data_IF_036639926932
#
_entry.id   IF_036639926932
#
_cell.length_a   1.000
_cell.length_b   1.000
_cell.length_c   1.000
_cell.angle_alpha   90.00
_cell.angle_beta   90.00
_cell.angle_gamma   90.00
#
_symmetry.space_group_name_H-M   'P 1'
#
loop_
_entity.id
_entity.type
_entity.pdbx_description
1 polymer ?
#
# COMPACT_ATOMS: atom_id res chain seq x y z
N UNK A 1 -18.50 42.48 0.98
CA UNK A 1 -17.88 41.08 0.17
C UNK A 1 -16.25 41.79 0.01
N UNK A 2 -15.06 41.58 0.20
CA UNK A 2 -13.96 41.16 0.10
C UNK A 2 -13.43 40.09 0.34
N UNK A 3 -13.45 39.07 -0.75
CA UNK A 3 -12.87 37.48 -0.56
C UNK A 3 -11.45 38.12 -0.24
N UNK A 4 -11.02 37.71 0.60
CA UNK A 4 -9.49 37.39 0.47
C UNK A 4 -8.69 35.97 0.07
N UNK A 5 -8.33 36.07 -1.44
CA UNK A 5 -7.25 34.83 -1.68
C UNK A 5 -6.14 34.55 -0.79
N UNK A 6 -6.56 33.38 -0.18
CA UNK A 6 -5.61 32.64 0.65
C UNK A 6 -4.86 32.47 -0.46
N UNK A 7 -3.10 32.61 -0.20
CA UNK A 7 -2.18 32.18 -0.88
C UNK A 7 -1.91 30.93 -1.28
N UNK A 8 -1.65 29.99 -2.07
CA UNK A 8 -1.04 28.67 -2.10
C UNK A 8 -0.08 28.71 -2.01
N UNK A 9 1.16 29.15 -1.29
CA UNK A 9 2.39 28.82 -0.90
C UNK A 9 2.73 27.43 -0.30
N UNK A 10 3.18 26.59 -1.21
CA UNK A 10 3.59 25.29 -0.33
C UNK A 10 4.07 23.86 -1.29
N UNK A 11 4.01 24.47 -2.60
CA UNK A 11 4.78 23.10 -3.09
C UNK A 11 6.06 23.43 -2.70
N UNK A 12 6.72 22.94 -1.65
CA UNK A 12 8.43 22.23 -1.68
C UNK A 12 8.61 21.30 -1.85
N UNK A 13 9.33 21.13 -3.27
CA UNK A 13 9.91 20.15 -3.94
C UNK A 13 11.40 19.64 -3.12
N UNK A 14 11.43 19.74 -2.17
CA UNK A 14 12.39 19.04 -0.88
C UNK A 14 12.21 18.23 -0.84
N UNK A 15 13.50 17.16 -0.60
CA UNK A 15 13.08 15.74 -0.31
C UNK A 15 12.16 15.22 0.80
N UNK A 16 11.19 14.74 0.63
CA UNK A 16 10.20 13.82 1.57
C UNK A 16 11.12 14.46 3.09
N UNK A 17 10.39 14.61 3.64
CA UNK A 17 11.21 15.00 5.24
C UNK A 17 11.16 13.39 5.83
N UNK A 18 12.25 13.29 6.22
CA UNK A 18 12.73 11.70 6.69
C UNK A 18 12.23 11.13 8.00
N UNK A 19 11.58 10.24 7.93
CA UNK A 19 10.26 9.78 8.52
C UNK A 19 11.34 9.26 9.56
N UNK A 20 11.08 9.40 11.10
CA UNK A 20 11.55 8.89 12.20
C UNK A 20 11.80 7.37 11.71
N UNK A 21 12.63 6.32 12.14
CA UNK A 21 13.30 5.05 11.88
C UNK A 21 12.23 4.08 12.55
N UNK A 22 11.38 4.27 13.44
CA UNK A 22 10.57 3.60 14.46
C UNK A 22 9.49 3.52 13.42
N UNK A 23 9.12 4.80 12.33
CA UNK A 23 7.57 4.15 11.46
C UNK A 23 8.43 3.91 10.03
N UNK A 24 9.83 4.52 10.01
CA UNK A 24 10.14 3.48 8.32
C UNK A 24 10.19 1.81 8.89
N UNK A 25 10.60 1.44 9.85
CA UNK A 25 10.63 0.01 10.90
C UNK A 25 9.10 -0.74 10.31
N UNK A 26 7.97 -0.16 10.91
CA UNK A 26 6.92 -0.30 10.99
C UNK A 26 6.44 -0.45 9.46
N UNK A 27 6.69 0.62 8.47
CA UNK A 27 5.81 0.29 7.15
C UNK A 27 6.57 -0.94 6.19
N UNK A 28 8.20 -0.78 6.35
CA UNK A 28 9.00 -2.25 6.19
C UNK A 28 8.16 -3.60 6.63
N UNK A 29 7.77 -3.67 7.60
CA UNK A 29 6.80 -5.02 7.93
C UNK A 29 5.92 -5.02 7.83
N UNK A 30 4.81 -4.11 7.33
CA UNK A 30 3.67 -3.95 6.73
C UNK A 30 3.64 -4.83 5.59
N UNK A 31 4.85 -3.75 4.99
CA UNK A 31 5.29 -4.54 3.13
C UNK A 31 6.13 -5.76 2.95
N UNK A 32 6.13 -6.25 3.69
CA UNK A 32 6.30 -7.94 4.42
C UNK A 32 5.84 -9.11 4.22
N UNK A 33 4.74 -8.35 5.11
CA UNK A 33 3.43 -8.83 5.26
C UNK A 33 2.56 -9.38 3.83
N UNK A 34 2.83 -7.90 3.18
CA UNK A 34 1.76 -7.62 2.06
C UNK A 34 2.57 -8.96 0.86
N UNK A 35 3.91 -9.21 0.88
CA UNK A 35 4.18 -10.65 0.45
C UNK A 35 3.58 -11.73 0.36
N UNK A 36 3.74 -12.06 1.69
CA UNK A 36 3.17 -13.10 1.57
C UNK A 36 1.36 -13.09 1.57
N UNK A 37 0.69 -12.11 1.83
CA UNK A 37 -0.71 -12.02 0.93
C UNK A 37 -0.74 -12.21 -0.17
N UNK A 38 -0.02 -11.18 -1.02
CA UNK A 38 0.00 -11.29 -2.01
C UNK A 38 -0.27 -12.76 -2.95
N UNK A 39 1.34 -13.76 -2.32
CA UNK A 39 1.27 -15.11 -2.46
C UNK A 39 -0.05 -16.13 -2.33
N UNK A 40 -0.82 -15.49 -1.24
CA UNK A 40 -1.56 -16.69 -0.97
C UNK A 40 -2.87 -16.05 -2.04
N UNK A 41 -3.63 -14.97 -2.23
CA UNK A 41 -4.29 -14.47 -3.50
C UNK A 41 -3.96 -14.88 -4.79
N UNK A 42 -2.43 -15.33 -5.14
CA UNK A 42 -1.89 -15.88 -6.33
C UNK A 42 -2.43 -17.19 -6.31
N UNK A 43 -1.45 -17.86 -5.24
CA UNK A 43 -2.24 -19.21 -5.06
C UNK A 43 -3.72 -19.57 -4.94
N UNK A 44 -4.73 -18.89 -4.46
CA UNK A 44 -6.23 -19.20 -4.48
C UNK A 44 -6.15 -18.73 -6.40
N UNK A 45 -6.15 -17.88 -7.19
CA UNK A 45 -6.09 -17.80 -8.18
C UNK A 45 -5.84 -18.79 -8.97
N UNK A 46 -4.88 -19.36 -8.83
CA UNK A 46 -3.99 -20.64 -9.79
C UNK A 46 -4.89 -21.54 -9.36
N UNK A 47 -5.51 -22.11 -8.27
CA UNK A 47 -6.16 -23.72 -7.57
C UNK A 47 -7.30 -23.16 -8.36
N UNK A 48 -8.04 -21.94 -8.45
CA UNK A 48 -9.09 -21.35 -8.80
C UNK A 48 -9.06 -22.17 -10.55
N UNK A 49 -8.21 -21.33 -11.22
CA UNK A 49 -7.88 -21.88 -12.43
C UNK A 49 -7.59 -23.08 -12.58
N UNK A 50 -6.97 -23.60 -11.55
CA UNK A 50 -6.50 -25.49 -11.89
C UNK A 50 -7.86 -26.45 -11.75
N UNK A 51 -8.95 -25.78 -10.67
CA UNK A 51 -10.26 -26.10 -10.74
C UNK A 51 -11.00 -26.03 -11.74
N UNK A 52 -10.93 -25.22 -12.64
CA UNK A 52 -12.03 -24.58 -13.38
C UNK A 52 -11.43 -25.04 -14.65
N UNK A 53 -10.32 -25.61 -15.35
CA UNK A 53 -9.85 -25.76 -16.18
C UNK A 53 -10.06 -27.54 -15.74
N UNK A 54 -10.27 -28.39 -14.96
CA UNK A 54 -9.83 -29.90 -14.12
C UNK A 54 -11.58 -30.18 -14.88
N UNK A 55 -13.02 -29.46 -14.44
CA UNK A 55 -13.78 -29.16 -14.43
C UNK A 55 -14.66 -29.14 -15.80
N UNK A 56 -13.64 -27.95 -16.37
CA UNK A 56 -14.40 -27.52 -17.91
C UNK A 56 -14.13 -28.53 -19.32
N UNK A 57 -15.29 -28.79 -20.00
CA UNK A 57 -15.05 -29.35 -21.14
C UNK A 57 -14.56 -28.84 -22.12
N UNK A 58 -13.17 -29.67 -22.66
CA UNK A 58 -12.26 -29.37 -23.35
C UNK A 58 -12.55 -28.36 -24.85
N UNK A 59 -12.33 -27.48 -25.08
CA UNK A 59 -12.55 -26.92 -26.13
C UNK A 59 -11.83 -27.09 -27.25
N UNK A 60 -11.04 -27.97 -26.89
CA UNK A 60 -9.35 -28.24 -28.54
C UNK A 60 -9.57 -29.83 -28.51
N UNK A 61 -9.48 -30.08 -29.89
CA UNK A 61 -9.61 -31.85 -29.87
C UNK A 61 -9.15 -32.79 -29.24
N UNK A 62 -9.42 -34.09 -29.24
CA UNK A 62 -8.73 -34.92 -28.30
C UNK A 62 -7.50 -35.52 -28.50
N UNK A 63 -6.72 -35.03 -29.88
CA UNK A 63 -5.69 -35.72 -30.47
C UNK A 63 -5.12 -34.40 -30.62
N UNK A 64 -5.35 -33.54 -30.04
CA UNK A 64 -4.55 -32.12 -29.92
C UNK A 64 -3.41 -32.74 -29.45
N UNK A 65 -2.13 -32.15 -30.67
CA UNK A 65 -0.32 -32.33 -30.30
C UNK A 65 0.09 -31.73 -28.84
N UNK A 66 -0.55 -30.34 -28.63
CA UNK A 66 0.29 -29.67 -27.75
C UNK A 66 -0.86 -28.84 -26.77
N UNK A 67 -0.71 -29.26 -25.35
CA UNK A 67 -1.70 -28.51 -24.23
C UNK A 67 -1.45 -28.05 -23.08
N UNK A 68 -1.03 -26.67 -23.70
CA UNK A 68 -0.33 -25.56 -23.02
C UNK A 68 -0.67 -25.36 -21.38
N UNK A 69 -2.41 -25.47 -21.34
CA UNK A 69 -2.85 -24.62 -20.14
C UNK A 69 -2.36 -25.80 -18.91
N UNK A 70 -2.49 -26.76 -18.75
CA UNK A 70 -1.66 -27.96 -17.43
C UNK A 70 -0.39 -27.43 -17.38
N UNK A 71 0.79 -26.98 -18.29
CA UNK A 71 2.26 -27.01 -18.16
C UNK A 71 2.33 -25.79 -17.67
N UNK A 72 1.32 -24.43 -18.13
CA UNK A 72 1.46 -22.96 -17.45
C UNK A 72 0.75 -23.08 -16.05
N UNK A 73 -0.25 -23.52 -15.81
CA UNK A 73 -0.94 -23.69 -13.97
C UNK A 73 -0.03 -24.66 -13.60
N UNK A 74 0.71 -25.63 -14.16
CA UNK A 74 1.21 -26.19 -13.12
C UNK A 74 2.75 -25.41 -12.76
N UNK A 75 3.60 -24.83 -13.63
CA UNK A 75 4.82 -24.23 -13.45
C UNK A 75 4.27 -22.91 -12.80
N UNK A 76 3.47 -22.31 -13.03
CA UNK A 76 2.78 -21.14 -12.30
C UNK A 76 2.64 -21.74 -10.81
N UNK A 77 1.59 -22.50 -10.41
CA UNK A 77 1.46 -23.31 -8.94
C UNK A 77 2.76 -23.52 -8.12
N UNK A 78 3.66 -24.26 -9.08
CA UNK A 78 4.90 -24.34 -8.10
C UNK A 78 5.40 -23.10 -7.71
N UNK A 79 5.81 -22.15 -9.48
CA UNK A 79 6.70 -20.67 -8.92
C UNK A 79 6.01 -20.37 -7.56
N UNK A 80 4.60 -20.00 -7.58
CA UNK A 80 3.25 -19.25 -6.71
C UNK A 80 3.97 -20.00 -4.84
N UNK A 81 3.87 -21.13 -4.67
CA UNK A 81 4.29 -22.49 -3.70
C UNK A 81 5.96 -22.04 -3.17
N UNK A 82 6.59 -22.14 -4.35
CA UNK A 82 7.97 -21.65 -3.97
C UNK A 82 8.14 -19.91 -3.14
N UNK A 83 7.95 -19.12 -3.87
CA UNK A 83 7.71 -18.00 -3.57
C UNK A 83 7.01 -17.44 -1.99
N UNK A 84 5.87 -18.28 -2.15
CA UNK A 84 5.21 -18.25 -0.82
C UNK A 84 5.92 -18.55 0.33
N UNK A 85 6.63 -20.12 0.24
CA UNK A 85 7.86 -20.31 0.94
C UNK A 85 8.93 -19.90 1.26
N UNK A 86 9.42 -19.07 0.29
CA UNK A 86 10.46 -18.37 0.65
C UNK A 86 10.34 -16.88 1.26
N UNK A 87 8.71 -16.47 0.67
CA UNK A 87 8.51 -15.53 1.60
C UNK A 87 8.10 -15.87 3.01
N UNK A 88 8.12 -16.87 3.39
CA UNK A 88 7.84 -16.89 5.35
C UNK A 88 9.43 -17.40 5.71
N UNK A 89 10.27 -17.47 4.48
CA UNK A 89 11.57 -18.03 5.10
C UNK A 89 12.34 -16.69 5.11
N UNK A 90 12.29 -15.61 4.32
CA UNK A 90 13.27 -14.11 4.27
C UNK A 90 12.54 -12.93 3.83
N UNK A 91 12.76 -12.05 3.74
CA UNK A 91 12.55 -10.62 3.26
C UNK A 91 13.62 -11.22 1.78
N UNK A 92 11.77 -11.08 0.94
CA UNK A 92 12.12 -10.73 -0.80
C UNK A 92 12.90 -9.78 -1.56
N UNK A 93 14.26 -10.12 -1.60
CA UNK A 93 15.03 -8.91 -2.24
C UNK A 93 14.16 -8.46 -3.21
N UNK A 94 14.47 -7.30 -4.04
CA UNK A 94 13.95 -6.24 -5.12
C UNK A 94 14.00 -6.79 -5.97
N UNK A 95 15.33 -7.72 -6.27
CA UNK A 95 15.59 -7.96 -7.83
C UNK A 95 14.40 -9.44 -8.18
N UNK A 96 14.47 -10.02 -7.06
CA UNK A 96 13.28 -11.61 -6.83
C UNK A 96 12.08 -10.93 -7.34
N UNK A 97 11.84 -10.00 -6.30
CA UNK A 97 10.59 -9.48 -6.80
C UNK A 97 10.04 -8.78 -8.32
N UNK A 98 11.37 -8.16 -9.05
CA UNK A 98 10.91 -7.80 -10.11
C UNK A 98 11.07 -9.10 -10.93
N UNK A 99 11.87 -9.72 -10.69
CA UNK A 99 12.31 -11.21 -11.61
C UNK A 99 10.39 -12.25 -11.39
N UNK A 100 9.94 -11.91 -10.45
CA UNK A 100 8.70 -12.61 -10.09
C UNK A 100 7.54 -11.96 -11.30
N UNK A 101 7.43 -10.82 -11.57
CA UNK A 101 7.29 -10.14 -12.13
C UNK A 101 7.23 -10.06 -13.94
N UNK A 102 8.37 -9.98 -14.12
CA UNK A 102 8.73 -10.76 -15.06
C UNK A 102 8.06 -12.38 -15.50
N UNK A 103 8.70 -13.01 -14.46
CA UNK A 103 7.89 -14.97 -14.87
C UNK A 103 6.20 -14.09 -14.98
N UNK A 104 5.38 -13.90 -14.22
CA UNK A 104 3.90 -13.35 -13.98
C UNK A 104 3.58 -13.30 -15.77
N UNK A 105 4.30 -12.29 -15.97
CA UNK A 105 4.23 -12.01 -17.28
C UNK A 105 4.76 -13.00 -18.68
N UNK A 106 5.68 -13.25 -18.65
CA UNK A 106 6.07 -14.44 -19.28
C UNK A 106 5.30 -15.47 -19.44
N UNK A 107 4.88 -16.32 -18.50
CA UNK A 107 3.78 -17.41 -18.10
C UNK A 107 2.58 -16.90 -18.79
N UNK A 108 2.33 -16.03 -18.52
CA UNK A 108 1.00 -15.41 -19.00
C UNK A 108 0.77 -15.18 -20.79
N UNK A 109 1.98 -14.36 -21.43
CA UNK A 109 1.90 -14.27 -22.63
C UNK A 109 2.43 -15.23 -23.35
N UNK A 110 3.42 -16.39 -23.06
CA UNK A 110 3.71 -17.97 -23.16
C UNK A 110 2.51 -18.74 -23.43
N UNK A 111 1.54 -18.41 -22.45
CA UNK A 111 0.19 -19.18 -22.29
C UNK A 111 -1.02 -18.78 -23.71
N UNK A 112 -0.78 -17.16 -23.94
CA UNK A 112 -1.72 -16.55 -24.61
C UNK A 112 -0.90 -16.98 -25.98
N UNK A 113 0.45 -17.07 -26.04
CA UNK A 113 0.99 -17.02 -27.32
C UNK A 113 0.83 -18.81 -28.30
N UNK A 114 1.08 -19.69 -27.02
CA UNK A 114 0.58 -20.88 -27.45
C UNK A 114 -0.43 -21.57 -27.79
N UNK A 115 -1.90 -20.51 -28.02
CA UNK A 115 -3.19 -21.19 -28.42
C UNK A 115 -3.04 -21.06 -30.06
N UNK A 116 -2.29 -20.22 -30.55
CA UNK A 116 -1.95 -20.38 -31.91
C UNK A 116 -1.39 -21.99 -32.38
N UNK A 117 -0.48 -22.30 -32.15
CA UNK A 117 0.05 -23.71 -31.37
C UNK A 117 -1.05 -24.58 -31.66
N UNK A 118 -1.80 -24.44 -30.04
CA UNK A 118 -2.95 -25.61 -29.66
C UNK A 118 -4.03 -25.92 -30.41
N UNK A 119 -4.46 -24.73 -31.43
CA UNK A 119 -5.63 -24.48 -32.19
C UNK A 119 -4.94 -24.56 -33.68
N UNK A 120 -4.25 -24.87 -33.72
CA UNK A 120 -3.81 -25.21 -35.30
C UNK A 120 -4.33 -23.45 -36.21
N UNK A 121 -4.08 -22.67 -35.43
CA UNK A 121 -4.18 -21.27 -35.92
C UNK A 121 -3.59 -20.21 -36.37
N UNK A 122 -3.58 -19.43 -37.06
CA UNK A 122 -2.54 -17.81 -37.46
C UNK A 122 -2.07 -17.20 -36.20
N UNK A 123 -0.92 -16.77 -36.11
CA UNK A 123 -0.78 -16.56 -34.88
C UNK A 123 -1.16 -14.94 -34.48
N UNK A 124 -1.99 -14.20 -35.44
CA UNK A 124 -2.84 -13.15 -35.08
C UNK A 124 -4.30 -14.21 -34.04
N UNK A 125 -4.59 -15.13 -34.45
CA UNK A 125 -5.57 -15.76 -33.74
C UNK A 125 -5.16 -15.34 -32.30
N UNK A 126 -4.40 -15.47 -31.08
CA UNK A 126 -4.17 -15.19 -29.93
C UNK A 126 -4.34 -13.77 -28.78
N UNK A 127 -4.04 -13.16 -30.36
CA UNK A 127 -4.75 -11.67 -30.09
C UNK A 127 -5.69 -11.04 -29.85
N UNK A 128 -6.75 -11.82 -29.99
CA UNK A 128 -8.45 -12.10 -30.13
C UNK A 128 -8.55 -12.77 -28.48
N UNK A 129 -7.81 -13.55 -27.99
CA UNK A 129 -8.14 -14.31 -26.88
C UNK A 129 -8.45 -13.54 -25.65
N UNK A 130 -9.84 -13.74 -24.93
CA UNK A 130 -10.20 -12.89 -23.51
C UNK A 130 -9.24 -13.17 -22.68
N UNK A 131 -8.26 -13.76 -22.35
CA UNK A 131 -6.99 -14.26 -21.50
C UNK A 131 -6.53 -12.67 -21.38
N UNK A 132 -6.12 -12.04 -22.41
CA UNK A 132 -5.55 -11.04 -22.13
C UNK A 132 -6.06 -9.70 -20.57
N UNK A 133 -7.12 -9.95 -20.22
CA UNK A 133 -7.86 -9.58 -19.11
C UNK A 133 -7.33 -9.80 -17.64
N UNK A 134 -6.44 -11.05 -17.87
CA UNK A 134 -5.51 -11.68 -16.76
C UNK A 134 -4.18 -10.93 -16.58
N UNK A 135 -3.93 -10.25 -17.83
CA UNK A 135 -3.07 -8.53 -17.71
C UNK A 135 -2.82 -7.98 -16.03
N UNK A 136 -4.77 -7.60 -16.22
CA UNK A 136 -5.31 -6.29 -14.95
C UNK A 136 -5.23 -7.25 -14.29
N UNK A 137 -5.28 -8.29 -13.70
CA UNK A 137 -4.96 -9.16 -12.68
C UNK A 137 -3.67 -9.05 -12.08
N UNK A 138 -2.88 -9.20 -12.71
CA UNK A 138 -1.25 -9.44 -12.25
C UNK A 138 -0.80 -8.06 -11.91
N UNK A 139 -1.25 -6.95 -12.85
CA UNK A 139 -1.16 -5.28 -12.67
C UNK A 139 -2.13 -4.96 -10.60
N UNK A 140 -3.29 -5.73 -11.01
CA UNK A 140 -3.67 -5.30 -9.55
C UNK A 140 -3.05 -6.01 -8.37
N UNK A 141 -2.68 -7.11 -8.50
CA UNK A 141 -1.86 -7.69 -7.22
C UNK A 141 -0.67 -6.93 -6.51
N UNK A 142 -0.50 -6.77 -7.83
CA UNK A 142 1.31 -5.36 -7.50
C UNK A 142 0.63 -4.11 -7.16
N UNK A 143 -0.43 -3.73 -6.82
CA UNK A 143 -0.92 -2.88 -6.29
C UNK A 143 -1.04 -2.82 -4.22
N UNK A 144 -1.30 -4.40 -3.98
CA UNK A 144 -1.28 -4.76 -2.47
C UNK A 144 0.04 -4.65 -2.07
N UNK A 145 1.17 -4.20 -2.54
CA UNK A 145 1.93 -4.35 -1.95
C UNK A 145 2.18 -2.59 -1.50
N UNK A 146 1.84 -2.02 -1.72
CA UNK A 146 1.48 -0.61 -1.96
C UNK A 146 2.89 0.40 -1.80
N UNK A 147 3.75 -0.21 -3.16
CA UNK A 147 4.56 0.07 -3.44
C UNK A 147 4.66 0.43 -5.07
N UNK A 148 4.00 1.60 -5.71
CA UNK A 148 3.22 2.19 -6.91
C UNK A 148 4.56 1.64 -8.22
N UNK A 149 5.97 1.41 -7.77
CA UNK A 149 7.03 0.71 -8.47
C UNK A 149 7.00 -0.42 -9.10
N UNK A 150 6.10 -1.30 -8.58
CA UNK A 150 6.33 -2.41 -8.97
C UNK A 150 4.86 -2.96 -9.57
N UNK A 151 3.86 -1.96 -9.51
CA UNK A 151 2.96 -1.14 -10.37
C UNK A 151 3.38 -0.67 -11.74
N UNK A 152 3.63 -0.30 -11.83
CA UNK A 152 4.61 0.41 -13.08
C UNK A 152 5.52 -0.14 -13.79
N UNK A 153 5.94 -1.12 -12.99
CA UNK A 153 7.55 -2.42 -13.50
C UNK A 153 6.01 -3.15 -14.22
N UNK A 154 5.15 -3.81 -13.43
CA UNK A 154 4.29 -4.84 -14.07
C UNK A 154 3.05 -4.39 -15.09
N UNK A 155 2.66 -3.11 -15.16
CA UNK A 155 2.37 -2.52 -16.40
C UNK A 155 3.11 -2.20 -17.67
N UNK A 156 4.38 -1.98 -17.86
CA UNK A 156 5.41 -1.29 -18.61
C UNK A 156 5.80 -2.89 -19.20
N UNK A 157 6.06 -4.29 -18.07
CA UNK A 157 6.42 -5.76 -18.88
C UNK A 157 5.37 -6.11 -19.54
N UNK A 158 4.41 -5.85 -19.01
CA UNK A 158 2.90 -6.06 -19.92
C UNK A 158 2.85 -5.27 -21.09
N UNK A 159 3.08 -4.22 -20.91
CA UNK A 159 2.43 -3.17 -22.07
C UNK A 159 3.43 -4.16 -23.59
N UNK A 160 5.10 -3.96 -22.95
CA UNK A 160 6.10 -4.58 -24.08
C UNK A 160 6.13 -5.72 -24.12
N UNK A 161 5.75 -6.91 -23.64
CA UNK A 161 5.14 -8.01 -23.84
C UNK A 161 3.69 -8.38 -24.78
N UNK A 162 3.04 -7.61 -24.61
CA UNK A 162 2.17 -7.58 -25.43
C UNK A 162 2.28 -6.86 -27.17
N UNK A 163 3.05 -5.85 -27.06
CA UNK A 163 3.47 -5.14 -28.40
C UNK A 163 4.79 -6.23 -29.13
N UNK A 164 5.62 -6.79 -28.36
CA UNK A 164 6.25 -8.14 -28.77
C UNK A 164 5.35 -9.65 -29.31
N UNK A 165 4.47 -9.57 -28.87
CA UNK A 165 3.59 -10.49 -29.56
C UNK A 165 2.65 -10.11 -30.54
N UNK A 166 2.42 -8.71 -31.18
CA UNK A 166 1.96 -7.89 -32.38
C UNK A 166 3.13 -7.91 -33.19
N UNK A 167 4.05 -7.87 -33.03
CA UNK A 167 5.39 -7.80 -33.49
C UNK A 167 5.71 -9.28 -34.17
N UNK A 168 5.49 -9.92 -33.41
CA UNK A 168 5.91 -11.31 -33.81
C UNK A 168 4.64 -11.69 -35.36
N UNK A 169 3.50 -11.64 -35.07
CA UNK A 169 2.34 -11.71 -35.52
C UNK A 169 2.42 -10.96 -37.15
N UNK A 170 3.13 -9.44 -36.96
CA UNK A 170 3.49 -8.63 -38.32
C UNK A 170 4.56 -9.52 -38.73
N UNK A 171 5.55 -9.86 -38.25
CA UNK A 171 6.99 -10.97 -38.45
C UNK A 171 6.51 -12.21 -39.42
N UNK A 172 6.12 -13.26 -38.57
CA UNK A 172 5.74 -13.71 -38.86
C UNK A 172 5.15 -14.62 -40.30
N UNK A 173 4.20 -13.55 -40.54
CA UNK A 173 3.50 -14.06 -42.24
C UNK A 173 3.46 -12.94 -42.90
N UNK A 174 5.04 -12.86 -43.86
CA UNK A 174 5.04 -11.55 -44.65
C UNK A 174 4.16 -11.63 -45.96
N UNK A 175 4.14 -12.94 -46.15
CA UNK A 175 3.46 -13.07 -47.70
C UNK A 175 1.99 -12.97 -47.56
N UNK A 176 1.15 -12.76 -46.41
CA UNK A 176 -0.03 -12.20 -46.14
C UNK A 176 -0.35 -11.40 -44.90
N UNK A 177 -0.27 -10.22 -45.02
CA UNK A 177 -0.40 -9.21 -44.20
C UNK A 177 -1.59 -9.57 -43.42
N UNK A 178 -2.12 -10.24 -42.34
CA UNK A 178 -3.20 -10.02 -42.15
C UNK A 178 -3.94 -8.77 -41.77
N UNK A 179 -2.90 -7.82 -41.52
CA UNK A 179 -3.27 -6.42 -41.21
C UNK A 179 -4.50 -5.81 -41.58
N UNK A 180 -5.75 -5.85 -41.29
CA UNK A 180 -6.83 -4.99 -41.84
C UNK A 180 -6.66 -3.41 -41.23
N UNK A 181 -7.56 -2.67 -41.94
CA UNK A 181 -8.08 -1.22 -41.31
C UNK A 181 -10.41 -1.20 -41.14
N UNK A 182 -10.31 -2.77 -41.82
CA UNK A 182 -11.82 -3.12 -41.42
C UNK A 182 -12.23 -3.16 -40.50
N UNK A 183 -13.14 -2.82 -39.65
CA UNK A 183 -13.78 -3.51 -38.19
C UNK A 183 -14.41 -4.49 -38.14
N UNK A 184 -15.41 -4.81 -39.10
CA UNK A 184 -15.75 -6.11 -39.53
C UNK A 184 -15.00 -7.25 -39.90
N UNK A 185 -14.35 -7.19 -41.00
CA UNK A 185 -13.16 -8.55 -41.60
C UNK A 185 -12.70 -8.21 -39.60
N UNK A 186 -12.10 -7.46 -39.34
CA UNK A 186 -11.29 -7.94 -38.03
C UNK A 186 -11.92 -8.44 -36.94
N UNK A 187 -13.32 -8.41 -36.86
CA UNK A 187 -14.50 -9.22 -36.16
C UNK A 187 -14.40 -10.68 -36.63
N UNK A 188 -14.93 -10.55 -38.00
CA UNK A 188 -15.19 -11.54 -38.51
C UNK A 188 -14.14 -12.93 -38.56
N UNK A 189 -13.03 -12.28 -39.44
CA UNK A 189 -11.77 -13.32 -39.59
C UNK A 189 -10.43 -13.10 -38.84
N UNK A 190 -9.54 -14.08 -38.64
CA UNK A 190 -8.26 -13.99 -38.07
C UNK A 190 -7.45 -12.33 -38.69
N UNK A 191 -7.90 -11.24 -39.32
CA UNK A 191 -7.65 -10.32 -38.96
C UNK A 191 -7.03 -9.57 -38.04
N UNK A 192 -5.64 -8.78 -38.44
CA UNK A 192 -5.17 -7.99 -37.23
C UNK A 192 -5.66 -6.25 -37.32
N UNK A 193 -5.84 -5.69 -36.55
CA UNK A 193 -6.90 -4.53 -36.76
C UNK A 193 -5.63 -3.84 -35.50
N UNK A 194 -4.53 -3.23 -36.33
CA UNK A 194 -3.23 -2.05 -35.51
C UNK A 194 -4.02 -1.06 -34.61
N UNK A 195 -5.50 -0.66 -34.83
CA UNK A 195 -5.68 0.03 -33.55
C UNK A 195 -6.31 -0.43 -32.50
N UNK A 196 -6.90 -1.50 -32.76
CA UNK A 196 -7.45 -2.64 -31.64
C UNK A 196 -6.06 -3.00 -30.93
N UNK A 197 -5.04 -3.42 -31.35
CA UNK A 197 -3.66 -3.55 -30.59
C UNK A 197 -3.26 -2.41 -29.74
N UNK A 198 -3.42 -1.22 -30.21
CA UNK A 198 -3.14 -0.26 -29.95
C UNK A 198 -3.77 0.11 -28.40
N UNK A 199 -5.15 0.47 -28.59
CA UNK A 199 -5.96 0.54 -27.56
C UNK A 199 -5.95 -0.42 -26.30
N UNK A 200 -5.51 -1.45 -26.74
CA UNK A 200 -5.49 -2.78 -25.57
C UNK A 200 -3.82 -2.13 -24.70
N UNK A 201 -2.88 -1.58 -25.72
CA UNK A 201 -1.74 -1.51 -24.85
C UNK A 201 -1.58 0.26 -23.81
N UNK A 202 -2.96 1.26 -25.09
CA UNK A 202 -3.06 2.06 -23.96
C UNK A 202 -4.05 1.90 -22.74
N UNK A 203 -4.76 0.96 -22.96
CA UNK A 203 -5.50 0.94 -21.82
C UNK A 203 -5.16 0.09 -19.92
N UNK A 204 -3.62 -0.65 -20.80
CA UNK A 204 -2.41 -1.65 -20.34
C UNK A 204 -1.75 -0.17 -18.88
N UNK A 205 -1.48 0.87 -20.17
CA UNK A 205 -0.75 1.53 -19.48
C UNK A 205 -1.95 3.20 -18.75
N UNK A 206 -2.85 3.02 -19.03
CA UNK A 206 -3.61 4.24 -18.04
C UNK A 206 -4.15 2.98 -16.72
N UNK A 207 -4.89 2.29 -16.87
CA UNK A 207 -5.00 1.55 -15.98
C UNK A 207 -4.05 1.67 -15.04
N UNK A 208 -2.43 1.03 -15.60
CA UNK A 208 -1.14 0.97 -14.68
C UNK A 208 -1.03 2.83 -13.99
N UNK A 209 -1.64 3.54 -14.88
CA UNK A 209 -1.40 4.81 -14.06
C UNK A 209 -2.05 5.51 -13.01
N UNK A 210 -3.57 4.78 -13.46
CA UNK A 210 -4.69 5.18 -12.57
C UNK A 210 -4.14 4.49 -10.85
N UNK A 211 -3.70 3.29 -11.22
CA UNK A 211 -3.68 2.79 -9.75
C UNK A 211 -2.37 2.19 -8.85
N UNK A 212 -0.83 3.01 -10.20
CA UNK A 212 0.22 3.76 -9.44
C UNK A 212 0.08 5.20 -8.92
N UNK A 213 -0.94 6.01 -9.45
CA UNK A 213 -1.31 7.12 -8.72
C UNK A 213 -2.14 7.16 -7.74
N UNK A 214 -3.13 6.36 -7.79
CA UNK A 214 -3.94 5.65 -6.23
C UNK A 214 -3.39 4.95 -5.00
N UNK A 215 -2.23 4.15 -5.86
CA UNK A 215 -1.10 3.83 -4.49
C UNK A 215 -0.21 4.68 -3.74
N UNK A 216 0.25 5.57 -4.64
CA UNK A 216 0.64 7.01 -4.19
C UNK A 216 0.37 7.73 -3.26
N UNK A 217 -1.02 7.68 -3.52
CA UNK A 217 -1.85 8.43 -3.08
C UNK A 217 -1.84 8.24 -1.26
N UNK A 218 -2.84 6.80 -1.42
CA UNK A 218 -3.03 5.87 -0.47
C UNK A 218 -1.60 5.75 0.49
N UNK A 219 -0.13 5.80 0.17
CA UNK A 219 0.80 5.48 0.69
C UNK A 219 1.12 6.89 1.15
N UNK A 220 0.74 8.20 1.07
CA UNK A 220 1.17 9.33 0.99
C UNK A 220 0.11 9.57 2.38
N UNK A 221 -1.24 9.19 2.29
CA UNK A 221 -1.86 9.76 2.89
C UNK A 221 -1.83 8.57 4.55
N UNK A 222 -1.75 7.36 4.31
CA UNK A 222 -0.64 6.54 5.09
C UNK A 222 0.06 6.57 6.43
N UNK A 223 1.57 7.24 5.20
CA UNK A 223 2.55 8.20 6.20
C UNK A 223 2.10 9.14 6.88
N UNK A 224 1.01 10.03 5.96
CA UNK A 224 0.56 11.18 7.27
C UNK A 224 -0.36 11.04 8.69
N UNK A 225 -0.90 10.22 8.71
CA UNK A 225 -2.16 9.36 9.57
C UNK A 225 -1.19 9.14 10.52
N UNK A 226 -0.02 8.20 10.05
CA UNK A 226 0.94 7.84 10.78
C UNK A 226 1.69 8.97 11.61
N UNK A 227 2.08 9.33 11.23
CA UNK A 227 2.93 10.77 11.52
C UNK A 227 2.63 11.76 12.45
N UNK A 228 1.04 12.12 11.96
CA UNK A 228 0.21 12.78 13.03
C UNK A 228 -0.39 11.85 14.05
N UNK A 229 -0.62 10.77 14.13
CA UNK A 229 -1.12 9.84 15.03
C UNK A 229 0.37 9.85 16.44
N UNK A 230 1.76 9.61 15.28
CA UNK A 230 2.89 9.19 16.28
C UNK A 230 3.44 10.96 17.38
N UNK A 231 3.08 11.89 16.84
CA UNK A 231 2.92 13.20 16.92
C UNK A 231 1.98 13.55 18.04
N UNK A 232 0.49 13.10 18.22
CA UNK A 232 -0.48 12.90 18.84
C UNK A 232 -0.04 12.39 20.47
N UNK A 233 0.16 11.40 20.63
CA UNK A 233 0.84 10.39 21.15
C UNK A 233 1.83 10.83 22.04
N UNK A 234 2.88 11.80 21.37
CA UNK A 234 4.04 12.40 22.19
C UNK A 234 3.80 13.57 22.99
N UNK A 235 2.73 14.30 21.94
CA UNK A 235 1.98 15.45 22.89
C UNK A 235 1.24 15.02 24.18
N UNK A 236 0.32 14.04 24.04
CA UNK A 236 -0.64 13.66 25.22
C UNK A 236 0.25 12.89 26.14
N UNK A 237 1.34 13.23 26.30
CA UNK A 237 1.97 13.32 27.68
C UNK A 237 2.96 14.02 28.24
N UNK A 238 2.49 15.33 27.52
CA UNK A 238 2.50 16.28 28.23
C UNK A 238 1.01 17.18 28.63
N UNK A 239 -0.07 16.61 28.62
CA UNK A 239 -1.24 17.01 29.23
C UNK A 239 -1.97 15.67 30.16
N UNK A 240 -2.59 16.31 30.92
CA UNK A 240 -3.57 15.33 31.64
C UNK A 240 -4.36 14.25 30.79
N UNK A 241 -4.57 13.46 31.20
CA UNK A 241 -5.28 12.11 30.36
C UNK A 241 -6.50 12.74 29.66
N UNK A 242 -7.25 13.47 30.84
CA UNK A 242 -9.08 14.04 30.25
C UNK A 242 -8.31 15.06 29.40
N UNK A 243 -7.54 15.71 29.46
CA UNK A 243 -7.84 16.61 28.59
C UNK A 243 -6.98 16.40 26.99
N UNK A 244 -6.02 15.63 26.94
CA UNK A 244 -5.83 14.70 26.01
C UNK A 244 -6.66 14.02 25.12
N UNK A 245 -7.54 13.08 26.06
CA UNK A 245 -8.89 12.77 25.65
C UNK A 245 -9.53 14.06 24.85
N UNK A 246 -10.29 14.57 25.70
CA UNK A 246 -10.96 15.94 25.09
C UNK A 246 -10.31 16.58 23.91
N UNK A 247 -9.11 16.72 23.66
CA UNK A 247 -8.33 16.95 22.18
C UNK A 247 -8.28 15.75 20.92
N UNK A 248 -8.26 15.04 21.43
CA UNK A 248 -8.21 13.85 20.72
C UNK A 248 -9.68 13.50 20.10
N UNK A 249 -10.04 13.13 20.79
CA UNK A 249 -12.00 12.65 20.55
C UNK A 249 -13.16 13.53 20.29
N UNK A 250 -12.62 15.16 20.03
CA UNK A 250 -13.62 16.64 20.19
C UNK A 250 -13.66 16.31 18.84
N UNK A 251 -15.14 16.36 18.49
CA UNK A 251 -15.63 16.75 16.94
C UNK A 251 -15.82 17.73 16.32
N UNK A 252 -15.26 18.64 17.03
CA UNK A 252 -15.34 20.58 16.59
C UNK A 252 -13.90 20.54 17.15
N UNK A 253 -12.85 21.14 16.50
CA UNK A 253 -11.39 21.76 16.33
C UNK A 253 -11.67 22.47 17.91
N UNK A 254 -11.23 22.50 19.10
CA UNK A 254 -11.01 23.07 20.01
C UNK A 254 -9.60 24.74 19.74
N UNK A 255 -10.51 25.60 20.08
CA UNK A 255 -9.64 26.77 19.23
C UNK A 255 -9.65 27.47 20.68
N UNK A 256 -7.99 28.16 20.74
CA UNK A 256 -7.61 28.69 21.51
C UNK A 256 -8.12 29.90 21.99
N UNK A 257 -9.01 30.47 23.33
CA UNK A 257 -9.95 31.33 23.41
C UNK A 257 -11.32 30.65 23.68
N UNK A 258 -11.47 29.44 23.46
CA UNK A 258 -12.66 28.59 23.98
C UNK A 258 -12.65 28.45 25.26
N UNK A 259 -13.59 29.01 26.46
CA UNK A 259 -13.84 28.78 27.72
C UNK A 259 -15.33 27.92 27.65
N UNK A 260 -14.94 27.39 29.05
CA UNK A 260 -16.59 26.92 29.58
C UNK A 260 -16.62 27.13 30.51
N UNK A 261 -17.66 27.57 31.32
CA UNK A 261 -18.26 27.55 32.76
C UNK A 261 -17.93 26.12 33.16
N UNK A 262 -17.37 25.61 34.36
CA UNK A 262 -17.42 24.82 35.18
C UNK A 262 -17.65 25.23 36.93
N UNK A 263 -17.73 24.10 37.52
CA UNK A 263 -18.29 24.06 38.79
C UNK A 263 -16.66 23.37 39.11
N UNK A 264 -16.19 23.42 40.14
CA UNK A 264 -14.93 23.27 40.24
C UNK A 264 -14.00 23.48 41.69
N UNK A 265 -13.42 22.16 41.93
CA UNK A 265 -12.59 22.74 43.67
C UNK A 265 -11.57 22.67 43.20
N UNK A 266 -10.55 23.40 43.64
CA UNK A 266 -9.21 23.89 43.31
C UNK A 266 -8.58 23.55 44.68
N UNK A 267 -7.56 22.90 44.68
CA UNK A 267 -6.23 22.22 45.45
C UNK A 267 -5.01 22.81 45.50
N UNK A 268 -4.64 23.44 46.48
CA UNK A 268 -3.07 23.54 46.33
C UNK A 268 -2.49 23.01 47.70
N UNK A 269 -1.19 22.48 47.24
CA UNK A 269 -0.21 21.58 48.02
C UNK A 269 1.32 22.23 48.06
N UNK A 270 1.74 22.09 49.37
CA UNK A 270 2.97 22.78 49.11
C UNK A 270 4.22 22.11 50.13
N UNK A 271 5.59 22.04 50.08
CA UNK A 271 6.33 21.51 50.94
C UNK A 271 6.88 22.14 52.26
N UNK A 272 6.24 21.96 53.43
CA UNK A 272 7.30 23.18 54.64
C UNK A 272 8.39 22.39 54.20
N UNK A 273 8.96 24.15 54.41
CA UNK A 273 10.71 24.13 54.59
C UNK A 273 11.59 23.95 52.93
N UNK A 274 10.75 23.64 52.87
CA UNK A 274 11.30 23.21 51.16
C UNK A 274 12.47 24.26 50.27
N UNK A 275 12.30 25.46 50.85
CA UNK A 275 13.45 26.11 50.57
C UNK A 275 14.61 26.37 51.47
N UNK A 276 14.79 25.86 52.54
CA UNK A 276 15.67 25.40 53.49
C UNK A 276 16.57 24.55 53.24
N UNK A 277 15.56 23.36 52.34
CA UNK A 277 15.92 21.97 52.06
C UNK A 277 16.72 22.14 50.77
N UNK A 278 15.84 22.65 49.53
CA UNK A 278 16.63 23.45 48.52
C UNK A 278 18.17 24.03 48.27
N UNK A 279 17.92 24.57 49.73
CA UNK A 279 19.58 25.37 49.82
C UNK A 279 20.63 24.97 50.01
N UNK A 280 20.65 23.48 50.36
CA UNK A 280 21.80 22.85 51.36
C UNK A 280 21.86 21.28 50.45
N UNK A 281 20.91 20.87 49.61
CA UNK A 281 21.42 19.86 48.44
C UNK A 281 21.89 20.26 47.38
N UNK A 282 22.23 19.29 46.50
CA UNK A 282 22.58 19.59 44.95
C UNK A 282 21.48 19.67 43.99
N UNK A 283 21.22 20.35 43.14
CA UNK A 283 20.21 20.54 42.07
C UNK A 283 19.65 19.21 42.09
N UNK A 284 20.63 17.93 41.36
CA UNK A 284 20.10 16.93 40.59
C UNK A 284 19.33 16.23 41.57
N UNK A 285 19.76 16.10 42.77
CA UNK A 285 19.38 15.46 44.57
C UNK A 285 17.52 16.33 44.66
N UNK A 286 17.68 17.60 44.48
CA UNK A 286 16.80 18.02 44.75
C UNK A 286 15.29 18.00 43.21
N UNK A 287 15.87 17.70 42.28
CA UNK A 287 14.74 17.67 41.37
C UNK A 287 14.45 15.76 41.64
N UNK A 288 15.17 14.88 41.78
CA UNK A 288 14.83 13.46 42.12
C UNK A 288 14.08 13.77 42.95
N UNK A 289 14.07 14.18 44.53
CA UNK A 289 12.70 14.62 45.29
C UNK A 289 11.88 15.11 44.97
N UNK A 290 12.03 16.25 44.21
CA UNK A 290 10.63 16.16 43.32
C UNK A 290 9.59 15.81 42.80
N UNK A 291 10.62 14.98 41.72
CA UNK A 291 10.00 13.75 41.18
C UNK A 291 9.24 12.79 41.42
N UNK A 292 10.15 12.26 42.92
CA UNK A 292 9.20 11.69 43.68
C UNK A 292 8.22 11.63 44.24
N UNK A 293 7.99 12.86 44.60
CA UNK A 293 7.20 13.97 45.37
C UNK A 293 5.79 13.62 44.98
N UNK A 294 5.88 14.55 43.54
CA UNK A 294 5.26 14.75 41.87
C UNK A 294 4.50 13.32 41.86
N UNK A 295 5.35 12.49 41.75
CA UNK A 295 4.65 10.71 41.34
C UNK A 295 4.11 10.22 42.04
N UNK A 296 3.73 10.72 43.31
CA UNK A 296 3.17 9.76 44.63
C UNK A 296 1.81 10.61 44.58
N UNK A 297 2.10 12.30 44.32
CA UNK A 297 0.82 13.62 44.73
C UNK A 297 -0.10 12.71 43.06
N UNK A 298 0.51 13.01 42.22
CA UNK A 298 -0.04 13.16 41.36
C UNK A 298 -0.97 11.31 41.06
N UNK A 299 -0.13 10.31 41.83
CA UNK A 299 -1.25 9.10 41.62
C UNK A 299 -2.24 8.94 42.62
N UNK A 300 -2.32 9.77 43.40
CA UNK A 300 -3.60 10.39 44.81
C UNK A 300 -4.50 11.16 44.08
N UNK A 301 -4.21 12.46 43.29
CA UNK A 301 -4.96 13.22 42.81
C UNK A 301 -5.96 12.46 41.75
N UNK A 302 -5.04 11.42 40.69
CA UNK A 302 -6.47 11.08 39.63
C UNK A 302 -6.80 9.83 40.21
N UNK A 303 -6.39 8.83 41.18
CA UNK A 303 -7.07 8.11 42.01
C UNK A 303 -8.75 8.70 42.48
N UNK A 304 -8.60 10.10 42.99
CA UNK A 304 -9.34 10.48 42.86
C UNK A 304 -10.47 11.50 41.85
N UNK A 305 -9.68 11.29 40.54
CA UNK A 305 -10.95 11.82 39.54
C UNK A 305 -10.40 13.78 39.40
N UNK A 306 -9.00 13.49 40.32
CA UNK A 306 -8.54 15.36 39.83
C UNK A 306 -7.73 15.45 38.48
N UNK A 307 -7.46 16.53 38.07
CA UNK A 307 -6.60 16.82 36.88
C UNK A 307 -5.46 17.76 37.83
N UNK A 308 -4.16 17.23 37.51
CA UNK A 308 -3.19 18.73 37.97
C UNK A 308 -3.32 19.86 37.13
N UNK A 309 -3.35 20.97 37.36
CA UNK A 309 -2.85 21.96 36.29
C UNK A 309 -2.10 22.44 36.27
N UNK A 310 -0.81 22.74 36.87
CA UNK A 310 0.47 22.70 36.90
C UNK A 310 1.44 22.88 38.14
N UNK A 311 2.28 21.98 38.14
CA UNK A 311 3.43 22.57 39.27
C UNK A 311 4.29 24.06 39.41
N UNK A 312 4.19 24.49 40.73
CA UNK A 312 4.40 25.27 41.14
C UNK A 312 6.05 25.78 41.81
N UNK A 313 6.64 24.77 41.30
CA UNK A 313 8.14 24.79 42.22
C UNK A 313 7.92 23.14 43.00
N UNK A 314 8.16 23.40 44.49
CA UNK A 314 7.16 22.06 45.43
C UNK A 314 5.85 22.19 45.06
N UNK A 315 5.26 23.01 45.07
CA UNK A 315 3.69 23.00 45.00
C UNK A 315 3.15 22.42 43.77
N UNK A 316 2.30 22.13 44.11
CA UNK A 316 0.82 21.29 43.09
C UNK A 316 -0.63 21.96 43.10
N UNK A 317 -0.76 22.68 41.91
CA UNK A 317 -2.22 22.95 42.18
C UNK A 317 -2.80 21.80 40.79
N UNK A 318 -4.18 21.46 41.26
CA UNK A 318 -5.40 20.24 41.22
C UNK A 318 -6.59 21.03 41.29
N UNK A 319 -7.28 20.58 40.34
CA UNK A 319 -8.72 20.82 40.43
C UNK A 319 -9.38 19.21 40.03
N UNK A 320 -10.93 19.24 40.47
CA UNK A 320 -11.75 18.42 40.96
C UNK A 320 -13.18 18.86 40.19
#
# INVERSE_FOLDING_TARGET
>A
MATSLVPLRGLSLGPPPRLPERVERAVREQQDASEALIGWIQLAVVVTFAALYAISPKTFAADAPFRPVPWAIGIYFLFTVARLALAYRMRLPAWLLTLSILIDMALLFGLIWSFHLQYGQPPSFYLKAPTLLYVFIFIAMRALRFEAKYVVFAGLAAALGWLAMVLYVIYAEPGNSMVTRNYVQYLTSNSLLLGAEFDKVISILVVTAILALAIRRARALLTRAVAEGAAARELSRFFSPEIAQRITGAEIEIAAGDGELREAAILMLDIRGFTRYAATIPPAEVVGMLAEYQARMVAIIRAHDGAVDKFLGDGIMATF
#
